data_IF_584274787134
#
_entry.id   IF_584274787134
#
_cell.length_a   1.000
_cell.length_b   1.000
_cell.length_c   1.000
_cell.angle_alpha   90.00
_cell.angle_beta   90.00
_cell.angle_gamma   90.00
#
_symmetry.space_group_name_H-M   'P 1'
#
loop_
_entity.id
_entity.type
_entity.pdbx_description
1 polymer ?
#
# COMPACT_ATOMS: atom_id res chain seq x y z
N UNK A 1 29.82 -30.88 -4.94
CA UNK A 1 28.69 -30.64 -3.96
C UNK A 1 28.96 -31.41 -2.64
N UNK A 2 28.30 -30.19 -1.48
CA UNK A 2 29.50 -30.47 -0.44
C UNK A 2 29.29 -31.53 0.18
N UNK A 3 28.28 -32.27 -0.10
CA UNK A 3 27.58 -33.49 0.99
C UNK A 3 27.09 -33.62 2.03
N UNK A 4 26.34 -31.88 2.74
CA UNK A 4 25.75 -31.59 3.46
C UNK A 4 24.46 -30.89 3.21
N UNK A 5 23.49 -31.11 3.79
CA UNK A 5 21.92 -30.38 4.37
C UNK A 5 21.22 -31.37 3.56
N UNK A 6 19.64 -30.92 3.42
CA UNK A 6 18.87 -31.73 2.79
C UNK A 6 18.75 -32.62 2.10
N UNK A 7 20.37 -32.92 1.06
CA UNK A 7 20.39 -33.49 -0.17
C UNK A 7 21.37 -34.49 0.45
N UNK A 8 22.13 -34.51 1.79
CA UNK A 8 23.07 -35.37 2.07
C UNK A 8 22.85 -36.55 1.81
N UNK A 9 21.39 -37.77 2.39
CA UNK A 9 21.51 -38.75 2.11
C UNK A 9 21.64 -39.70 0.34
N UNK A 10 21.11 -38.09 -0.40
CA UNK A 10 21.40 -38.28 -2.20
C UNK A 10 22.46 -38.25 -2.60
N UNK A 11 23.43 -37.62 -1.44
CA UNK A 11 24.59 -37.76 -2.03
C UNK A 11 24.97 -38.77 -1.38
N UNK A 12 25.26 -39.29 -0.25
CA UNK A 12 25.54 -40.53 0.07
C UNK A 12 25.15 -41.44 -0.93
N UNK A 13 23.69 -41.90 -1.52
CA UNK A 13 22.86 -43.17 -2.56
C UNK A 13 24.66 -43.21 -4.04
N UNK A 14 24.63 -42.16 -4.39
CA UNK A 14 25.43 -41.25 -5.59
C UNK A 14 27.38 -41.68 -5.36
N UNK A 15 27.47 -41.88 -3.69
CA UNK A 15 28.92 -42.37 -3.73
C UNK A 15 28.88 -43.95 -3.69
N UNK A 16 27.72 -44.67 -2.50
CA UNK A 16 27.52 -46.12 -2.91
C UNK A 16 27.42 -46.62 -4.18
N UNK A 17 26.82 -46.15 -5.04
CA UNK A 17 26.93 -46.21 -6.90
C UNK A 17 27.73 -46.26 -7.18
N UNK A 18 29.44 -45.57 -6.63
CA UNK A 18 30.02 -45.63 -7.07
C UNK A 18 30.60 -44.74 -8.51
N UNK A 19 29.40 -43.59 -8.46
CA UNK A 19 29.12 -42.79 -9.54
C UNK A 19 29.95 -41.61 -9.66
N UNK A 20 30.70 -41.66 -11.21
CA UNK A 20 31.65 -40.12 -11.48
C UNK A 20 30.92 -39.15 -10.97
N UNK A 21 31.68 -37.98 -11.11
CA UNK A 21 31.68 -36.46 -10.44
C UNK A 21 30.59 -36.39 -11.79
N UNK A 22 30.96 -36.68 -13.07
CA UNK A 22 29.72 -35.95 -13.85
C UNK A 22 28.46 -37.11 -13.67
N UNK A 23 28.35 -38.10 -13.51
CA UNK A 23 27.30 -38.83 -13.35
C UNK A 23 26.48 -38.42 -12.16
N UNK A 24 26.94 -37.65 -11.14
CA UNK A 24 26.53 -37.25 -9.98
C UNK A 24 25.10 -36.56 -10.81
N UNK A 25 25.51 -35.29 -11.37
CA UNK A 25 24.90 -34.11 -11.71
C UNK A 25 23.57 -34.90 -12.40
N UNK A 26 23.62 -36.03 -13.11
CA UNK A 26 22.68 -36.30 -13.79
C UNK A 26 21.73 -37.21 -12.98
N UNK A 27 22.40 -38.18 -11.82
CA UNK A 27 21.56 -39.19 -10.92
C UNK A 27 20.96 -37.90 -10.25
N UNK A 28 21.04 -36.98 -9.69
CA UNK A 28 20.56 -35.76 -8.74
C UNK A 28 19.69 -35.18 -9.48
N UNK A 29 19.40 -34.42 -11.11
CA UNK A 29 18.24 -34.22 -11.54
C UNK A 29 17.40 -35.44 -12.05
N UNK A 30 17.76 -36.60 -11.85
CA UNK A 30 16.65 -37.69 -12.64
C UNK A 30 15.81 -37.86 -11.06
N UNK A 31 16.95 -37.93 -10.09
CA UNK A 31 16.07 -38.01 -8.66
C UNK A 31 15.05 -37.11 -8.18
N UNK A 32 15.26 -35.78 -8.48
CA UNK A 32 14.44 -34.52 -8.71
C UNK A 32 13.35 -35.05 -9.28
N UNK A 33 13.61 -34.97 -10.76
CA UNK A 33 12.47 -35.40 -11.68
C UNK A 33 11.64 -36.14 -11.10
N UNK A 34 12.20 -37.88 -10.73
CA UNK A 34 11.44 -38.51 -10.58
C UNK A 34 10.74 -38.44 -9.25
N UNK A 35 11.61 -37.51 -8.27
CA UNK A 35 10.48 -37.14 -7.05
C UNK A 35 9.08 -36.10 -7.39
N UNK A 36 9.56 -35.14 -8.36
CA UNK A 36 8.67 -34.44 -9.09
C UNK A 36 7.53 -34.86 -9.77
N UNK A 37 7.67 -35.67 -10.47
CA UNK A 37 6.89 -37.08 -11.79
C UNK A 37 5.94 -37.40 -10.59
N UNK A 38 6.43 -38.23 -9.50
CA UNK A 38 5.65 -39.09 -8.40
C UNK A 38 4.52 -38.00 -7.96
N UNK A 39 5.16 -36.91 -6.95
CA UNK A 39 4.51 -35.94 -6.07
C UNK A 39 3.66 -34.64 -7.25
N UNK A 40 3.90 -35.30 -8.67
CA UNK A 40 3.38 -33.76 -9.21
C UNK A 40 1.77 -33.69 -8.78
N UNK A 41 0.93 -34.69 -9.10
CA UNK A 41 -0.50 -34.42 -8.30
C UNK A 41 -0.50 -33.55 -6.94
N UNK A 42 0.30 -33.64 -6.18
CA UNK A 42 0.35 -33.39 -4.57
C UNK A 42 0.77 -31.61 -4.73
N UNK A 43 1.76 -31.22 -5.53
CA UNK A 43 1.91 -29.93 -6.30
C UNK A 43 1.20 -28.46 -6.27
N UNK A 44 1.01 -27.78 -5.99
CA UNK A 44 0.38 -26.61 -5.88
C UNK A 44 0.46 -25.51 -6.80
N UNK A 45 0.49 -25.56 -8.25
CA UNK A 45 0.52 -24.29 -8.65
C UNK A 45 0.44 -22.46 -8.16
N UNK A 46 -0.26 -22.64 -6.84
CA UNK A 46 -0.45 -21.29 -6.80
C UNK A 46 0.07 -21.78 -5.04
N UNK A 47 1.50 -21.84 -4.57
CA UNK A 47 2.38 -21.58 -3.92
C UNK A 47 1.09 -20.62 -2.44
N UNK A 48 1.54 -21.03 -1.03
CA UNK A 48 0.73 -20.12 -0.18
C UNK A 48 1.92 -18.87 -0.14
N UNK A 49 1.37 -17.33 0.20
CA UNK A 49 2.26 -16.97 0.03
C UNK A 49 2.98 -16.62 1.60
N UNK A 50 4.53 -16.28 1.81
CA UNK A 50 5.14 -15.47 2.92
C UNK A 50 5.21 -17.39 4.22
N UNK A 51 5.44 -18.45 2.92
CA UNK A 51 5.88 -20.03 3.53
C UNK A 51 7.41 -19.60 3.99
N UNK A 52 7.36 -20.15 5.61
CA UNK A 52 8.64 -20.08 5.87
C UNK A 52 7.97 -21.63 7.26
N UNK A 53 9.12 -22.11 7.60
CA UNK A 53 9.13 -23.13 7.82
C UNK A 53 10.28 -23.69 8.80
N UNK A 54 10.56 -24.90 9.28
CA UNK A 54 11.77 -25.68 10.28
C UNK A 54 11.25 -26.57 10.94
N UNK A 55 12.21 -27.66 10.48
CA UNK A 55 12.12 -29.07 10.35
C UNK A 55 13.15 -29.85 11.18
N UNK A 56 13.36 -29.53 12.40
CA UNK A 56 14.59 -29.70 13.64
C UNK A 56 14.21 -31.17 14.28
N UNK A 57 14.67 -31.62 14.94
CA UNK A 57 14.08 -32.49 15.85
C UNK A 57 14.31 -32.14 17.12
N UNK A 58 14.61 -30.70 17.52
CA UNK A 58 13.98 -29.89 18.67
C UNK A 58 12.14 -29.05 18.57
N UNK A 59 12.27 -28.68 17.12
CA UNK A 59 10.95 -28.30 16.93
C UNK A 59 10.41 -28.52 15.45
N UNK A 60 9.37 -28.57 14.93
CA UNK A 60 8.93 -28.23 13.82
C UNK A 60 7.74 -27.81 13.77
N UNK A 61 7.60 -26.48 12.79
CA UNK A 61 6.61 -25.74 12.62
C UNK A 61 6.64 -25.52 11.01
N UNK A 62 5.37 -24.84 10.12
CA UNK A 62 5.29 -24.53 9.10
C UNK A 62 4.61 -22.84 9.45
N UNK A 63 4.67 -22.02 8.38
CA UNK A 63 4.35 -20.62 8.88
C UNK A 63 3.40 -20.41 6.95
N UNK A 64 2.53 -20.08 6.92
CA UNK A 64 2.13 -19.18 6.06
C UNK A 64 1.49 -17.74 6.25
N UNK A 65 1.31 -17.25 5.16
CA UNK A 65 0.09 -15.96 5.43
C UNK A 65 -1.05 -16.28 6.06
N UNK A 66 -1.48 -17.41 6.27
CA UNK A 66 -2.75 -18.24 6.28
C UNK A 66 -3.01 -18.72 8.01
N UNK A 67 -1.67 -18.99 8.56
CA UNK A 67 -1.26 -19.33 9.52
C UNK A 67 -0.51 -19.92 9.91
N UNK A 68 -0.08 -20.64 11.46
CA UNK A 68 0.76 -21.16 11.68
C UNK A 68 0.48 -22.63 11.91
N UNK A 69 1.35 -23.56 12.16
CA UNK A 69 1.00 -25.31 12.45
C UNK A 69 2.07 -25.56 12.78
N UNK A 70 2.17 -26.14 14.59
CA UNK A 70 3.36 -26.79 14.86
C UNK A 70 2.76 -28.35 14.44
N UNK A 71 4.03 -29.32 14.82
CA UNK A 71 4.03 -30.40 14.68
C UNK A 71 5.04 -31.46 15.81
N UNK A 72 3.70 -31.61 16.66
CA UNK A 72 4.26 -32.84 17.77
C UNK A 72 4.37 -34.29 17.64
N UNK A 73 4.99 -34.60 18.66
CA UNK A 73 5.07 -36.14 18.09
C UNK A 73 3.74 -36.61 18.85
N UNK A 74 3.27 -38.20 18.99
CA UNK A 74 2.28 -38.62 19.78
C UNK A 74 2.63 -38.24 21.17
N UNK A 75 1.81 -38.26 22.26
CA UNK A 75 2.41 -37.99 23.68
C UNK A 75 2.33 -37.18 24.44
N UNK A 76 2.94 -35.95 24.15
CA UNK A 76 2.78 -34.77 24.76
C UNK A 76 1.75 -33.93 25.44
N UNK A 77 1.19 -34.41 26.83
CA UNK A 77 0.00 -33.60 27.65
C UNK A 77 0.20 -32.27 27.69
N UNK A 78 0.64 -31.39 26.86
CA UNK A 78 0.42 -29.71 26.85
C UNK A 78 0.79 -29.37 25.45
N UNK A 79 -0.04 -29.39 24.46
CA UNK A 79 -0.06 -28.75 23.37
C UNK A 79 0.22 -27.47 23.14
N UNK A 80 -0.75 -26.82 24.15
CA UNK A 80 -0.19 -25.52 24.12
C UNK A 80 1.43 -24.99 24.38
N UNK A 81 2.06 -25.51 25.26
CA UNK A 81 3.42 -25.44 25.92
C UNK A 81 4.29 -25.75 24.37
N UNK A 82 4.05 -26.83 23.58
CA UNK A 82 4.86 -26.92 22.33
C UNK A 82 4.50 -25.98 21.15
N UNK A 83 3.21 -25.08 21.52
CA UNK A 83 2.66 -24.45 20.06
C UNK A 83 3.55 -23.31 20.41
N UNK A 84 3.57 -22.32 22.24
CA UNK A 84 4.36 -21.65 22.18
C UNK A 84 5.79 -21.63 21.96
N UNK A 85 6.50 -22.69 22.30
CA UNK A 85 7.78 -23.13 21.93
C UNK A 85 8.23 -22.73 20.33
N UNK A 86 7.09 -23.47 19.65
CA UNK A 86 7.63 -22.91 18.00
C UNK A 86 7.02 -22.02 17.79
N UNK A 87 6.60 -21.30 18.54
CA UNK A 87 6.29 -19.44 17.90
C UNK A 87 7.72 -19.02 18.63
N UNK A 88 8.07 -19.36 19.60
CA UNK A 88 9.40 -18.43 19.87
C UNK A 88 10.33 -18.80 19.05
N UNK A 89 10.49 -20.40 18.78
CA UNK A 89 11.80 -20.92 17.65
C UNK A 89 11.27 -19.95 16.39
N UNK A 90 10.20 -19.99 15.96
CA UNK A 90 10.03 -18.88 14.39
C UNK A 90 10.32 -17.28 14.91
N UNK A 91 10.62 -16.56 16.30
CA UNK A 91 10.91 -15.01 16.33
C UNK A 91 10.29 -14.37 15.67
N UNK A 92 8.67 -14.50 15.78
CA UNK A 92 8.00 -13.33 14.71
C UNK A 92 8.77 -11.83 15.34
N UNK A 93 8.57 -10.72 14.72
CA UNK A 93 8.93 -9.42 14.98
C UNK A 93 7.62 -8.42 16.22
N UNK A 94 8.01 -7.54 16.74
CA UNK A 94 6.91 -6.95 17.46
C UNK A 94 5.98 -6.31 16.84
N UNK A 95 6.20 -6.09 15.50
CA UNK A 95 5.49 -5.51 14.29
C UNK A 95 4.31 -6.51 14.50
N UNK A 96 4.85 -7.76 14.14
CA UNK A 96 4.03 -9.20 14.10
C UNK A 96 2.98 -9.49 14.95
N UNK A 97 3.67 -9.42 16.11
CA UNK A 97 3.29 -9.27 17.72
C UNK A 97 1.93 -8.47 18.03
N UNK A 98 2.02 -7.79 17.95
CA UNK A 98 1.28 -5.98 17.67
C UNK A 98 0.22 -6.03 16.90
N UNK A 99 0.25 -6.83 15.51
CA UNK A 99 -0.74 -6.80 14.31
C UNK A 99 -1.66 -8.22 15.04
N UNK A 100 -0.81 -9.16 15.61
CA UNK A 100 -1.88 -10.32 15.95
C UNK A 100 -2.70 -10.04 17.07
N UNK A 101 -2.39 -8.71 18.00
CA UNK A 101 -2.88 -8.93 19.19
C UNK A 101 -3.95 -7.71 18.39
N UNK A 102 -4.24 -6.80 17.74
CA UNK A 102 -4.92 -5.94 17.20
C UNK A 102 -6.38 -6.60 16.62
N UNK A 103 -6.01 -8.10 16.04
CA UNK A 103 -6.89 -9.25 15.11
C UNK A 103 -7.61 -9.76 16.49
N UNK A 104 -6.85 -10.06 17.57
CA UNK A 104 -7.25 -10.76 18.61
C UNK A 104 -8.36 -9.38 19.29
N UNK A 105 -8.03 -8.72 19.60
CA UNK A 105 -9.06 -7.47 19.97
C UNK A 105 -9.84 -7.15 19.25
N UNK A 106 -9.86 -6.87 17.75
CA UNK A 106 -11.21 -6.63 17.19
C UNK A 106 -12.19 -8.02 16.82
N UNK A 107 -11.41 -9.33 17.00
CA UNK A 107 -12.32 -10.53 17.35
C UNK A 107 -12.97 -10.63 18.18
N UNK A 108 -12.19 -9.93 19.37
CA UNK A 108 -13.04 -10.12 20.81
C UNK A 108 -14.63 -9.08 20.83
N UNK A 109 -14.10 -7.61 20.46
CA UNK A 109 -14.91 -6.63 20.64
C UNK A 109 -15.75 -6.18 19.65
N UNK A 110 -15.62 -6.93 18.52
CA UNK A 110 -15.89 -6.61 16.95
C UNK A 110 -17.70 -7.24 17.28
N UNK A 111 -18.20 -7.87 18.34
CA UNK A 111 -19.36 -8.24 18.13
C UNK A 111 -20.31 -7.15 19.16
N UNK A 112 -19.64 -6.78 20.19
CA UNK A 112 -20.11 -5.97 21.44
C UNK A 112 -19.88 -5.01 20.52
N UNK A 113 -19.44 -4.36 19.90
CA UNK A 113 -19.36 -3.13 19.19
C UNK A 113 -20.21 -2.65 18.01
N UNK A 114 -20.43 -3.94 17.35
CA UNK A 114 -21.44 -4.02 16.29
C UNK A 114 -22.73 -4.05 16.79
N UNK A 115 -23.32 -4.54 18.25
CA UNK A 115 -24.53 -4.03 18.59
C UNK A 115 -24.69 -2.93 19.11
N UNK A 116 -23.85 -2.01 19.64
CA UNK A 116 -23.88 -0.85 19.99
C UNK A 116 -23.91 -0.03 19.10
N UNK A 117 -23.08 -0.21 18.31
CA UNK A 117 -23.03 0.62 16.84
C UNK A 117 -24.44 0.34 15.93
N UNK A 118 -25.06 -0.89 15.55
CA UNK A 118 -26.39 -1.28 15.09
C UNK A 118 -27.53 -0.64 16.15
N UNK A 119 -27.75 -0.50 17.37
CA UNK A 119 -28.55 0.25 18.56
C UNK A 119 -29.04 1.13 17.96
N UNK A 120 -27.83 1.74 16.91
CA UNK A 120 -28.77 3.40 16.14
C UNK A 120 -29.23 3.27 14.98
N UNK A 121 -30.71 2.59 15.00
CA UNK A 121 -31.20 2.44 14.21
C UNK A 121 -31.79 3.43 12.74
N UNK A 122 -31.47 4.97 13.50
CA UNK A 122 -32.01 6.22 12.69
C UNK A 122 -31.09 6.18 11.59
N UNK A 123 -29.97 6.26 11.85
CA UNK A 123 -28.49 6.31 11.27
C UNK A 123 -28.01 5.43 10.47
N UNK A 124 -28.54 4.08 10.41
CA UNK A 124 -28.61 2.71 9.20
C UNK A 124 -29.72 3.24 8.82
N UNK A 125 -30.96 3.20 8.66
CA UNK A 125 -32.29 3.84 8.55
C UNK A 125 -31.63 4.77 7.10
N UNK A 126 -31.22 5.98 7.78
CA UNK A 126 -30.63 6.84 6.53
C UNK A 126 -29.75 6.30 5.49
N UNK A 127 -28.66 5.46 6.38
CA UNK A 127 -27.51 5.04 5.32
C UNK A 127 -27.92 4.40 4.21
N UNK A 128 -28.80 3.21 4.74
CA UNK A 128 -29.78 2.89 3.60
C UNK A 128 -30.64 3.10 2.51
N UNK A 129 -31.08 4.42 3.11
CA UNK A 129 -31.75 5.21 2.08
C UNK A 129 -31.10 5.96 1.01
N UNK A 130 -29.37 6.51 2.03
CA UNK A 130 -28.53 6.88 0.81
C UNK A 130 -27.92 5.59 -0.19
N UNK A 131 -27.90 4.71 0.27
CA UNK A 131 -27.59 3.15 -0.82
C UNK A 131 -28.68 3.10 -1.75
N UNK A 132 -29.97 3.13 -1.87
CA UNK A 132 -31.12 2.99 -2.29
C UNK A 132 -31.23 4.36 -3.05
N UNK A 133 -30.83 5.55 -2.70
CA UNK A 133 -30.95 6.92 -3.73
C UNK A 133 -29.41 7.53 -3.64
N UNK A 134 -28.74 7.02 -4.37
CA UNK A 134 -27.22 7.36 -3.87
C UNK A 134 -27.00 8.83 -4.49
N UNK A 135 -27.93 9.16 -5.69
CA UNK A 135 -27.69 10.50 -6.45
C UNK A 135 -29.17 11.49 -6.74
N UNK A 136 -28.80 12.29 -7.20
CA UNK A 136 -30.17 13.41 -7.64
C UNK A 136 -30.94 13.15 -8.95
N UNK A 137 -31.73 12.68 -9.36
CA UNK A 137 -32.54 12.27 -10.77
C UNK A 137 -31.91 12.87 -11.61
N UNK A 138 -31.65 12.47 -12.91
CA UNK A 138 -30.53 13.06 -14.36
C UNK A 138 -29.53 11.96 -13.98
N UNK A 139 -28.90 10.85 -13.77
CA UNK A 139 -27.47 10.42 -13.66
C UNK A 139 -27.60 9.32 -14.00
N UNK A 140 -26.56 9.02 -15.51
CA UNK A 140 -26.55 7.69 -15.95
C UNK A 140 -26.89 6.67 -14.78
N UNK A 141 -27.34 5.46 -15.23
CA UNK A 141 -27.28 3.67 -14.37
C UNK A 141 -25.61 3.95 -13.92
N UNK A 142 -24.74 3.62 -14.96
CA UNK A 142 -23.50 2.98 -14.50
C UNK A 142 -22.80 4.06 -13.01
N UNK A 143 -23.63 5.61 -12.91
CA UNK A 143 -23.04 6.25 -12.23
C UNK A 143 -23.22 6.34 -11.17
N UNK A 144 -24.96 5.95 -10.97
CA UNK A 144 -25.82 5.56 -9.77
C UNK A 144 -24.85 4.31 -8.90
N UNK A 145 -24.68 3.28 -9.43
CA UNK A 145 -23.85 2.16 -9.35
C UNK A 145 -22.77 2.35 -8.45
N UNK A 146 -21.94 3.63 -9.15
CA UNK A 146 -20.34 3.89 -8.77
C UNK A 146 -20.56 4.45 -7.43
N UNK A 147 -21.53 5.37 -7.56
CA UNK A 147 -22.19 6.12 -6.50
C UNK A 147 -22.47 5.16 -5.47
N UNK A 148 -23.32 4.30 -5.41
CA UNK A 148 -23.82 3.18 -4.44
C UNK A 148 -22.80 2.34 -3.90
N UNK A 149 -21.23 2.00 -4.82
CA UNK A 149 -20.84 1.34 -4.74
C UNK A 149 -19.61 2.25 -3.89
N UNK A 150 -19.64 3.04 -3.48
CA UNK A 150 -18.83 4.46 -3.25
C UNK A 150 -19.47 4.41 -1.58
N UNK A 151 -20.49 4.83 -1.53
CA UNK A 151 -21.00 4.94 -0.10
C UNK A 151 -21.08 3.53 0.61
N UNK A 152 -21.57 2.01 0.08
CA UNK A 152 -20.84 1.16 0.29
C UNK A 152 -19.28 0.96 1.30
N UNK A 153 -18.36 1.32 0.56
CA UNK A 153 -17.06 1.55 0.97
C UNK A 153 -16.57 2.66 1.75
N UNK A 154 -17.31 3.80 1.59
CA UNK A 154 -17.24 4.68 2.87
C UNK A 154 -17.92 4.25 4.28
N UNK A 155 -18.96 3.44 4.23
CA UNK A 155 -19.79 2.65 5.43
C UNK A 155 -18.42 1.90 5.80
N UNK A 156 -17.55 0.94 5.39
CA UNK A 156 -17.38 0.01 5.54
C UNK A 156 -15.82 0.28 6.08
N UNK A 157 -15.59 1.42 5.64
CA UNK A 157 -14.38 2.56 5.89
C UNK A 157 -14.74 3.12 7.42
N UNK A 158 -15.37 3.80 7.56
CA UNK A 158 -15.98 4.17 8.93
C UNK A 158 -16.16 3.18 9.64
N UNK A 159 -16.66 1.93 9.81
CA UNK A 159 -16.82 0.96 10.88
C UNK A 159 -15.30 0.42 10.84
N UNK A 160 -14.42 0.75 10.57
CA UNK A 160 -13.14 -0.07 10.32
C UNK A 160 -12.49 1.07 11.74
N UNK A 161 -12.48 2.19 11.00
CA UNK A 161 -12.11 3.18 11.71
C UNK A 161 -12.43 3.73 13.14
N UNK A 162 -13.82 3.48 13.57
CA UNK A 162 -14.75 3.00 14.48
C UNK A 162 -13.72 1.95 15.80
N UNK A 163 -13.66 0.55 15.34
CA UNK A 163 -12.94 -0.80 15.50
C UNK A 163 -11.98 -0.59 15.90
N UNK A 164 -10.87 0.49 15.09
CA UNK A 164 -9.91 0.40 15.20
C UNK A 164 -9.11 1.79 16.81
N UNK A 165 -10.41 2.93 16.16
CA UNK A 165 -10.19 3.19 17.30
C UNK A 165 -10.21 2.61 18.96
N UNK A 166 -11.35 1.97 18.86
CA UNK A 166 -11.47 1.17 20.15
C UNK A 166 -10.63 0.28 20.99
N UNK A 167 -9.88 -0.20 19.73
CA UNK A 167 -8.99 -1.03 19.97
C UNK A 167 -7.82 -0.49 20.43
N UNK A 168 -6.98 0.74 19.93
CA UNK A 168 -5.80 1.49 20.07
C UNK A 168 -5.55 1.26 21.35
N UNK A 169 -6.03 1.42 22.33
CA UNK A 169 -5.05 1.86 23.45
C UNK A 169 -4.51 0.11 24.50
N UNK A 170 -5.74 -0.46 23.57
CA UNK A 170 -5.15 -1.87 24.39
C UNK A 170 -4.14 -2.72 23.86
N UNK A 171 -4.39 -2.57 22.43
CA UNK A 171 -2.77 -2.85 20.80
C UNK A 171 -1.20 -1.90 21.47
N UNK A 172 -1.80 -0.60 21.98
CA UNK A 172 -0.62 0.36 22.22
C UNK A 172 0.24 -0.48 23.66
N UNK A 173 -1.17 -0.63 24.72
CA UNK A 173 -0.72 -0.58 26.08
C UNK A 173 0.10 -2.49 25.86
N UNK A 174 -0.14 -2.87 24.87
CA UNK A 174 0.51 -4.22 24.76
C UNK A 174 1.81 -4.21 24.11
N UNK A 175 2.16 -3.39 23.03
CA UNK A 175 3.38 -2.83 22.83
C UNK A 175 4.02 -2.11 23.67
N UNK A 176 4.04 -1.24 24.99
CA UNK A 176 4.46 -1.16 26.00
C UNK A 176 5.77 -2.03 26.50
N UNK A 177 4.04 -3.07 26.98
CA UNK A 177 4.93 -4.57 27.48
C UNK A 177 5.84 -5.25 26.34
N UNK A 178 6.08 -5.13 25.24
CA UNK A 178 6.64 -5.64 24.28
C UNK A 178 8.13 -4.87 24.83
N UNK A 179 8.24 -3.60 24.40
CA UNK A 179 9.40 -2.27 24.97
C UNK A 179 10.03 -2.87 26.27
N UNK A 180 8.82 -2.66 27.22
CA UNK A 180 9.53 -3.05 28.41
C UNK A 180 9.93 -4.68 28.87
N UNK A 181 9.96 -5.64 28.30
CA UNK A 181 11.26 -6.83 28.42
C UNK A 181 12.08 -7.01 27.84
N UNK A 182 12.19 -5.93 26.68
CA UNK A 182 13.49 -6.09 25.83
C UNK A 182 14.34 -5.55 26.48
N UNK A 183 14.23 -4.57 27.29
CA UNK A 183 14.61 -3.13 28.24
C UNK A 183 14.79 -4.23 29.36
N UNK A 184 13.90 -4.62 30.11
CA UNK A 184 14.68 -5.56 31.21
C UNK A 184 15.32 -6.89 30.67
N UNK A 185 15.50 -7.35 30.15
CA UNK A 185 15.96 -8.87 29.45
C UNK A 185 16.98 -8.20 28.98
N UNK A 186 17.56 -7.12 28.26
CA UNK A 186 18.87 -7.42 27.53
C UNK A 186 18.79 -7.48 25.94
N UNK A 187 17.70 -8.37 25.80
CA UNK A 187 17.25 -9.06 24.44
C UNK A 187 17.05 -7.67 23.45
N UNK A 188 17.34 -7.74 22.35
CA UNK A 188 17.10 -6.89 21.35
C UNK A 188 15.92 -7.40 20.15
N UNK A 189 14.80 -7.44 20.36
CA UNK A 189 13.68 -7.68 19.45
C UNK A 189 14.00 -7.30 18.49
N UNK A 190 14.93 -6.20 17.61
CA UNK A 190 15.13 -5.86 16.94
C UNK A 190 15.87 -7.21 15.90
N UNK A 191 16.91 -7.99 16.03
CA UNK A 191 16.91 -9.15 15.83
C UNK A 191 16.20 -9.38 15.21
N UNK A 192 15.14 -9.54 15.43
CA UNK A 192 13.93 -10.69 14.48
C UNK A 192 13.58 -9.74 13.24
N UNK A 193 13.86 -8.65 12.90
CA UNK A 193 13.41 -7.86 11.79
C UNK A 193 14.45 -8.31 10.78
N UNK A 194 15.69 -9.23 11.37
CA UNK A 194 17.17 -9.31 10.41
C UNK A 194 17.95 -7.93 9.47
N UNK A 195 17.23 -6.94 9.97
CA UNK A 195 17.95 -5.36 9.73
C UNK A 195 18.80 -4.90 10.45
N UNK A 196 20.09 -4.57 10.19
CA UNK A 196 21.09 -3.54 10.49
C UNK A 196 20.88 -2.66 10.65
N UNK A 197 20.40 -1.70 11.15
CA UNK A 197 20.45 -0.38 11.74
C UNK A 197 21.38 0.75 11.56
N UNK A 198 22.43 0.12 12.01
CA UNK A 198 23.69 0.56 12.37
C UNK A 198 24.84 0.65 11.08
N UNK A 199 24.29 0.27 9.91
CA UNK A 199 24.81 -0.08 8.84
C UNK A 199 24.40 1.33 7.79
N UNK A 200 24.96 1.86 7.38
CA UNK A 200 24.20 3.46 6.15
C UNK A 200 23.09 2.50 5.29
N UNK A 201 23.65 1.55 4.80
CA UNK A 201 22.53 0.83 3.58
C UNK A 201 21.27 0.39 4.02
N UNK A 202 21.13 -0.24 5.33
CA UNK A 202 20.06 -0.55 5.67
C UNK A 202 19.00 0.66 6.25
N UNK A 203 20.13 1.17 7.02
CA UNK A 203 19.12 2.31 7.71
C UNK A 203 18.88 3.31 6.80
N UNK A 204 19.32 3.91 5.58
CA UNK A 204 18.64 4.62 4.13
C UNK A 204 17.46 4.01 3.78
N UNK A 205 17.00 2.58 3.50
CA UNK A 205 16.47 1.61 2.56
C UNK A 205 15.19 1.82 4.18
N UNK A 206 15.84 1.64 5.66
CA UNK A 206 14.63 1.77 6.45
C UNK A 206 13.45 2.70 6.57
N UNK A 207 14.19 3.80 6.40
CA UNK A 207 13.84 5.11 6.57
C UNK A 207 13.11 5.40 5.29
N UNK A 208 13.32 5.17 4.25
CA UNK A 208 12.53 5.35 2.88
C UNK A 208 11.38 4.11 3.42
N UNK A 209 11.42 2.92 3.35
CA UNK A 209 10.40 2.34 3.65
C UNK A 209 9.27 2.97 4.66
N UNK A 210 9.80 3.27 5.67
CA UNK A 210 8.70 4.14 7.09
C UNK A 210 8.35 4.95 6.75
N UNK A 211 9.24 6.00 5.75
CA UNK A 211 8.13 7.53 4.87
C UNK A 211 7.46 7.12 4.20
N UNK A 212 7.70 5.70 3.13
CA UNK A 212 6.57 5.71 2.26
C UNK A 212 5.20 5.23 3.31
N UNK A 213 5.52 4.40 4.51
CA UNK A 213 4.42 3.59 4.80
C UNK A 213 3.67 4.55 5.35
N UNK A 214 4.52 5.50 5.88
CA UNK A 214 3.98 6.96 7.04
C UNK A 214 2.82 7.79 6.06
N UNK A 215 3.67 8.28 4.63
CA UNK A 215 2.39 8.81 3.98
C UNK A 215 1.59 8.15 2.54
N UNK A 216 1.59 7.25 2.34
CA UNK A 216 0.98 6.64 1.42
C UNK A 216 -0.01 5.34 1.83
N UNK A 217 -0.79 5.06 1.16
CA UNK A 217 -2.42 4.05 1.64
C UNK A 217 -1.30 2.63 1.06
N UNK A 218 -1.31 1.68 1.74
CA UNK A 218 -1.36 0.44 0.89
C UNK A 218 -2.04 0.37 -0.65
N UNK A 219 -1.64 0.03 -1.42
CA UNK A 219 -1.95 -0.65 -3.19
C UNK A 219 -3.37 -1.77 -2.85
N UNK A 220 -4.15 -1.50 -3.35
CA UNK A 220 -5.37 -1.90 -3.33
C UNK A 220 -5.14 -3.13 -4.15
N UNK A 221 -4.87 -4.45 -3.72
CA UNK A 221 -4.89 -5.67 -4.63
C UNK A 221 -5.88 -6.59 -4.16
N UNK A 222 -6.78 -7.36 -4.88
CA UNK A 222 -7.43 -8.57 -4.41
C UNK A 222 -6.87 -9.75 -3.55
N UNK A 223 -7.89 -11.08 -3.37
CA UNK A 223 -6.67 -11.90 -2.93
C UNK A 223 -6.10 -12.68 -4.17
N UNK A 224 -6.37 -12.69 -5.36
CA UNK A 224 -5.91 -12.79 -6.20
C UNK A 224 -4.33 -12.38 -6.59
N UNK A 225 -4.63 -11.11 -6.22
CA UNK A 225 -2.96 -10.00 -6.67
C UNK A 225 -3.32 -9.38 -7.80
N UNK A 226 -4.73 -9.58 -7.96
CA UNK A 226 -5.05 -8.10 -9.18
C UNK A 226 -5.06 -6.61 -8.47
N UNK A 227 -5.07 -5.86 -9.40
CA UNK A 227 -5.75 -4.15 -8.92
C UNK A 227 -6.98 -3.97 -8.72
N UNK A 228 -7.59 -3.63 -7.85
CA UNK A 228 -8.87 -3.53 -7.80
C UNK A 228 -9.13 -2.39 -8.41
N UNK A 229 -10.63 -2.20 -9.35
CA UNK A 229 -10.96 -1.11 -9.70
C UNK A 229 -11.18 0.24 -8.68
N UNK A 230 -11.19 1.69 -8.88
CA UNK A 230 -10.34 2.65 -7.87
C UNK A 230 -11.31 4.11 -9.15
N UNK A 231 -11.58 4.66 -8.01
CA UNK A 231 -12.19 6.49 -7.94
C UNK A 231 -10.77 7.10 -8.13
N UNK A 232 -10.47 8.21 -9.17
CA UNK A 232 -9.67 9.16 -8.86
C UNK A 232 -10.35 10.05 -7.51
N UNK A 233 -9.38 10.28 -6.75
CA UNK A 233 -9.37 10.70 -5.35
C UNK A 233 -8.19 11.39 -5.26
N UNK A 234 -7.78 12.30 -4.01
CA UNK A 234 -7.22 13.50 -3.54
C UNK A 234 -6.12 12.36 -3.48
N UNK A 235 -4.90 13.14 -3.86
CA UNK A 235 -3.65 11.90 -3.47
C UNK A 235 -3.01 11.06 -4.59
N UNK A 236 -3.86 10.73 -5.08
CA UNK A 236 -3.38 9.99 -6.52
C UNK A 236 -2.05 10.50 -7.01
N UNK A 237 -1.43 9.14 -6.96
CA UNK A 237 -0.05 9.93 -7.75
C UNK A 237 -0.16 8.80 -8.90
N UNK A 238 0.49 9.41 -10.41
CA UNK A 238 0.38 8.70 -11.40
C UNK A 238 1.45 9.71 -12.46
N UNK A 239 1.68 8.79 -12.87
CA UNK A 239 2.87 8.87 -14.13
C UNK A 239 2.31 8.89 -15.53
N UNK A 240 2.52 10.12 -16.05
CA UNK A 240 1.79 10.28 -17.54
C UNK A 240 3.25 10.47 -18.24
N UNK A 241 3.53 9.82 -18.94
CA UNK A 241 4.54 9.35 -20.25
C UNK A 241 5.40 9.68 -19.11
N UNK A 242 6.79 10.58 -19.11
CA UNK A 242 7.92 10.80 -18.27
C UNK A 242 7.55 11.51 -17.25
N UNK A 243 6.50 12.12 -16.96
CA UNK A 243 6.15 13.17 -16.26
C UNK A 243 5.36 12.65 -14.65
N UNK A 244 5.57 12.81 -13.40
CA UNK A 244 4.82 13.01 -12.14
C UNK A 244 4.05 13.53 -11.69
N UNK A 245 2.37 13.18 -11.59
CA UNK A 245 1.30 14.32 -11.18
C UNK A 245 1.19 13.60 -9.49
N UNK A 246 0.29 14.33 -8.87
CA UNK A 246 -0.27 14.20 -7.84
C UNK A 246 -1.74 14.97 -7.90
N UNK A 247 -3.03 14.46 -7.98
CA UNK A 247 -3.74 14.85 -7.61
C UNK A 247 -4.41 15.83 -6.80
N UNK A 248 -4.24 16.71 -6.81
CA UNK A 248 -4.55 18.08 -6.09
C UNK A 248 -6.07 18.78 -5.98
N UNK A 249 -6.85 18.24 -6.46
CA UNK A 249 -8.47 18.57 -5.98
C UNK A 249 -8.93 17.54 -5.00
N UNK A 250 -9.70 18.48 -4.40
CA UNK A 250 -10.92 18.26 -3.31
C UNK A 250 -11.98 16.64 -3.62
N UNK A 251 -11.39 15.70 -2.57
CA UNK A 251 -12.40 14.55 -2.71
C UNK A 251 -13.72 14.91 -3.38
N UNK A 252 -14.53 16.09 -2.92
CA UNK A 252 -15.68 16.12 -2.86
C UNK A 252 -16.37 16.45 -4.37
N UNK A 253 -15.17 17.10 -4.90
CA UNK A 253 -15.03 17.86 -6.37
C UNK A 253 -15.10 16.49 -7.40
N UNK A 254 -14.65 15.44 -6.67
CA UNK A 254 -14.32 14.40 -7.59
C UNK A 254 -15.72 12.95 -7.64
N UNK A 255 -16.56 13.64 -6.53
CA UNK A 255 -17.59 12.86 -6.97
C UNK A 255 -18.66 12.50 -7.50
N UNK A 256 -18.59 11.64 -8.41
CA UNK A 256 -19.64 11.16 -9.88
C UNK A 256 -20.74 12.47 -9.19
N UNK A 257 -21.29 13.20 -10.25
CA UNK A 257 -22.75 13.97 -10.27
C UNK A 257 -22.07 15.47 -9.48
N UNK A 258 -20.89 16.03 -9.14
CA UNK A 258 -20.27 17.84 -9.26
C UNK A 258 -19.90 18.03 -10.22
N UNK A 259 -20.63 18.68 -10.69
CA UNK A 259 -19.87 19.08 -12.04
C UNK A 259 -19.75 20.95 -11.46
N UNK A 260 -19.02 21.10 -10.12
CA UNK A 260 -18.46 22.36 -9.20
C UNK A 260 -17.55 23.09 -9.97
N UNK A 261 -16.60 22.57 -11.15
CA UNK A 261 -15.31 22.49 -11.57
C UNK A 261 -15.41 22.58 -13.07
N UNK A 262 -15.46 24.01 -13.77
CA UNK A 262 -15.18 23.99 -15.09
C UNK A 262 -16.37 23.71 -16.61
N UNK A 263 -16.82 22.51 -16.27
CA UNK A 263 -17.84 22.38 -17.22
C UNK A 263 -19.41 22.72 -16.75
N UNK A 264 -19.83 23.55 -17.87
CA UNK A 264 -21.35 23.58 -17.36
C UNK A 264 -21.95 22.69 -17.29
N UNK A 265 -23.37 22.89 -16.98
CA UNK A 265 -24.68 22.16 -16.44
C UNK A 265 -24.68 21.61 -18.12
N UNK A 266 -25.16 20.49 -18.44
CA UNK A 266 -24.97 19.75 -19.63
C UNK A 266 -23.81 18.74 -20.47
N UNK A 267 -22.75 19.28 -19.92
CA UNK A 267 -21.50 18.39 -20.27
C UNK A 267 -21.77 17.09 -20.31
N UNK A 268 -20.85 16.02 -21.22
CA UNK A 268 -20.54 15.10 -20.94
C UNK A 268 -20.18 14.39 -19.31
N UNK A 269 -21.41 13.72 -18.65
CA UNK A 269 -20.98 13.47 -17.33
C UNK A 269 -20.34 12.60 -16.72
N UNK A 270 -19.28 11.85 -18.21
CA UNK A 270 -18.60 10.79 -17.98
C UNK A 270 -17.29 12.11 -17.60
N UNK A 271 -17.11 13.11 -18.10
CA UNK A 271 -15.93 13.83 -18.19
C UNK A 271 -15.87 14.54 -16.44
N UNK A 272 -14.42 15.01 -16.24
CA UNK A 272 -14.17 15.17 -14.63
C UNK A 272 -12.61 15.95 -14.73
N UNK A 273 -13.26 17.10 -14.46
CA UNK A 273 -11.83 17.84 -14.71
C UNK A 273 -11.34 17.91 -12.94
N UNK A 274 -9.89 17.96 -13.01
CA UNK A 274 -9.43 17.67 -11.58
C UNK A 274 -7.60 18.21 -11.89
N UNK A 275 -7.44 19.27 -10.75
CA UNK A 275 -6.45 19.73 -10.60
C UNK A 275 -5.06 18.48 -10.36
N UNK A 276 -4.01 18.74 -10.97
CA UNK A 276 -2.66 17.90 -10.63
C UNK A 276 -1.47 18.75 -10.39
N UNK A 277 -0.96 18.29 -9.32
CA UNK A 277 0.58 19.30 -9.44
C UNK A 277 1.61 18.61 -9.70
N UNK A 278 3.10 18.88 -10.47
CA UNK A 278 3.87 18.08 -11.15
C UNK A 278 4.92 18.14 -10.17
N UNK A 279 5.26 16.38 -9.72
CA UNK A 279 6.48 16.03 -8.81
C UNK A 279 7.73 15.51 -9.87
N UNK A 280 8.67 15.84 -9.19
CA UNK A 280 10.10 15.82 -9.64
C UNK A 280 10.67 14.55 -8.88
N UNK A 281 10.79 13.53 -9.45
CA UNK A 281 11.65 12.17 -8.60
C UNK A 281 12.63 12.28 -8.61
N UNK A 282 13.21 12.07 -6.95
CA UNK A 282 14.73 11.67 -6.74
C UNK A 282 14.88 10.34 -6.70
N UNK A 283 15.49 9.83 -7.07
CA UNK A 283 15.74 7.95 -7.68
C UNK A 283 17.09 7.78 -6.09
N UNK A 284 17.79 8.76 -5.85
CA UNK A 284 18.57 8.44 -4.87
C UNK A 284 18.29 9.36 -3.50
N UNK A 285 17.67 8.31 -2.79
CA UNK A 285 16.81 9.31 -1.25
C UNK A 285 17.87 10.01 -0.62
N UNK A 286 19.58 9.71 -0.81
CA UNK A 286 20.44 10.45 -0.10
C UNK A 286 20.78 11.87 -0.33
N UNK A 287 20.05 12.42 -1.12
CA UNK A 287 19.92 13.88 -1.68
C UNK A 287 18.88 14.50 -1.08
N UNK A 288 18.07 13.91 -0.44
CA UNK A 288 17.25 14.51 0.60
C UNK A 288 17.54 15.00 2.08
N UNK A 289 17.75 16.15 2.42
CA UNK A 289 18.16 16.41 3.48
C UNK A 289 17.05 16.36 5.00
N UNK A 290 17.31 16.14 5.96
CA UNK A 290 16.06 16.63 6.96
C UNK A 290 15.04 17.62 6.92
N UNK A 291 15.64 18.85 6.24
CA UNK A 291 14.62 19.77 6.02
C UNK A 291 13.98 19.70 4.57
N UNK A 292 14.21 19.05 3.51
CA UNK A 292 13.60 18.58 2.64
C UNK A 292 12.53 17.13 3.14
N UNK A 293 12.83 16.57 3.99
CA UNK A 293 11.69 15.78 3.80
C UNK A 293 10.71 16.29 5.41
N UNK A 294 10.76 16.96 5.48
CA UNK A 294 9.82 17.84 7.03
C UNK A 294 9.42 18.89 6.56
N UNK A 295 9.63 19.44 4.70
CA UNK A 295 9.01 20.47 4.63
C UNK A 295 7.91 20.52 4.08
N UNK A 296 7.37 18.98 3.85
CA UNK A 296 5.98 18.72 3.43
C UNK A 296 5.60 19.38 1.96
N UNK A 297 7.14 19.12 1.39
CA UNK A 297 7.77 19.69 -0.16
C UNK A 297 7.74 17.98 -1.05
N UNK A 298 7.61 17.02 -0.13
CA UNK A 298 8.36 15.86 -0.39
C UNK A 298 7.33 14.71 -0.28
N UNK A 299 7.10 13.73 -1.07
CA UNK A 299 6.10 12.22 -0.77
C UNK A 299 7.70 10.97 -1.11
N UNK A 300 7.35 9.90 -0.48
CA UNK A 300 7.55 8.81 -1.08
C UNK A 300 6.76 7.91 -1.59
N UNK A 301 7.29 6.83 -2.57
CA UNK A 301 6.64 6.00 -3.42
C UNK A 301 7.52 5.24 -3.71
N UNK A 302 7.08 3.79 -3.46
CA UNK A 302 7.42 3.20 -4.00
C UNK A 302 6.68 2.53 -5.83
N UNK A 303 8.01 2.53 -6.35
CA UNK A 303 8.04 2.17 -7.83
C UNK A 303 8.71 0.83 -8.47
N UNK A 304 8.47 -0.05 -9.15
CA UNK A 304 9.58 -1.27 -9.49
C UNK A 304 10.25 -1.94 -8.81
N UNK A 305 9.74 -2.17 -7.56
CA UNK A 305 10.43 -2.41 -6.11
C UNK A 305 11.61 -1.43 -5.14
N UNK A 306 11.11 0.17 -6.03
CA UNK A 306 12.45 0.91 -5.27
C UNK A 306 11.50 1.96 -4.80
N UNK A 307 12.03 2.32 -3.35
CA UNK A 307 11.81 3.85 -2.47
C UNK A 307 12.07 5.39 -3.77
N UNK A 308 11.37 5.91 -3.87
CA UNK A 308 11.44 6.83 -4.76
C UNK A 308 10.92 8.08 -3.69
N UNK A 309 11.50 9.44 -4.15
CA UNK A 309 11.14 10.78 -3.12
C UNK A 309 10.60 11.57 -4.19
N UNK A 310 9.47 11.95 -4.22
CA UNK A 310 8.83 12.94 -5.41
C UNK A 310 8.55 14.10 -4.51
N UNK A 311 9.27 15.32 -4.85
CA UNK A 311 8.82 16.45 -4.73
C UNK A 311 8.65 17.58 -5.63
N UNK A 312 7.73 18.77 -5.65
CA UNK A 312 7.39 19.93 -5.70
C UNK A 312 8.33 20.41 -6.86
N UNK A 313 9.98 20.47 -6.63
CA UNK A 313 10.54 20.96 -7.52
C UNK A 313 12.11 20.07 -6.77
N UNK A 314 13.00 20.13 -8.01
CA UNK A 314 13.97 19.15 -7.63
C UNK A 314 14.73 19.67 -6.32
N UNK A 315 15.67 18.99 -5.73
CA UNK A 315 16.16 19.23 -4.53
C UNK A 315 17.32 20.22 -4.82
N UNK A 316 17.92 20.30 -5.75
CA UNK A 316 18.89 21.43 -5.95
C UNK A 316 18.33 22.82 -6.11
N UNK A 317 17.22 23.13 -6.24
CA UNK A 317 16.02 24.20 -6.16
C UNK A 317 15.42 24.86 -5.10
N UNK A 318 15.67 23.84 -4.00
CA UNK A 318 14.88 23.38 -2.96
C UNK A 318 15.39 24.10 -2.13
N UNK A 319 16.81 25.04 -1.80
CA UNK A 319 17.39 25.45 -1.25
C UNK A 319 17.94 26.49 -0.67
N UNK A 320 17.19 27.85 -0.97
CA UNK A 320 17.35 29.33 -0.73
C UNK A 320 16.53 30.05 -0.36
N UNK A 321 14.96 29.84 -0.62
CA UNK A 321 13.98 31.03 -0.32
C UNK A 321 12.75 30.37 0.50
N UNK A 322 12.21 30.33 1.57
CA UNK A 322 11.02 30.17 2.09
C UNK A 322 9.47 31.12 1.56
N UNK A 323 9.80 31.75 0.84
CA UNK A 323 8.49 33.07 0.79
C UNK A 323 7.48 32.53 -0.99
N UNK A 324 8.52 31.49 -1.77
CA UNK A 324 8.13 31.34 -2.67
C UNK A 324 7.63 29.71 -3.71
N UNK A 325 6.82 29.37 -3.26
CA UNK A 325 6.70 27.90 -3.61
C UNK A 325 5.83 28.22 -5.07
N UNK A 326 6.63 28.49 -6.11
CA UNK A 326 6.22 28.26 -7.47
C UNK A 326 5.82 26.56 -7.78
N UNK A 327 4.62 26.17 -7.66
CA UNK A 327 4.39 24.83 -8.06
C UNK A 327 3.93 24.76 -9.34
N UNK A 328 4.08 24.28 -10.31
CA UNK A 328 3.90 23.54 -11.44
C UNK A 328 2.20 22.34 -11.17
N UNK A 329 1.08 23.52 -11.98
CA UNK A 329 -0.05 22.47 -11.29
C UNK A 329 -0.67 23.10 -13.13
N UNK A 330 -1.38 21.79 -13.40
CA UNK A 330 -2.17 21.94 -14.58
C UNK A 330 -3.76 21.15 -14.44
N UNK A 331 -4.91 21.39 -15.06
CA UNK A 331 -5.91 21.13 -15.39
C UNK A 331 -6.02 20.15 -16.42
N UNK A 332 -6.45 18.88 -15.69
CA UNK A 332 -6.68 17.71 -16.70
C UNK A 332 -8.23 17.42 -16.66
N UNK A 333 -7.94 16.79 -17.48
CA UNK A 333 -9.71 15.97 -17.63
C UNK A 333 -9.69 14.37 -17.67
N UNK A 334 -10.29 13.82 -16.93
CA UNK A 334 -10.38 12.54 -16.41
C UNK A 334 -11.79 11.94 -17.07
N UNK A 335 -11.34 10.51 -17.90
CA UNK A 335 -12.98 9.97 -18.68
C UNK A 335 -13.42 8.80 -17.72
N UNK A 336 -14.58 8.37 -18.02
CA UNK A 336 -15.09 7.34 -17.35
C UNK A 336 -15.57 7.74 -15.78
N UNK A 337 -15.35 9.28 -15.70
CA UNK A 337 -15.85 9.52 -14.09
C UNK A 337 -15.06 9.49 -13.28
N UNK A 338 -13.79 9.49 -13.61
CA UNK A 338 -12.68 8.82 -12.86
C UNK A 338 -12.42 8.14 -12.66
N UNK A 339 -12.39 6.99 -13.10
CA UNK A 339 -12.34 5.62 -13.04
C UNK A 339 -11.20 5.00 -13.14
N UNK A 340 -10.33 4.43 -12.58
CA UNK A 340 -8.98 3.96 -12.42
C UNK A 340 -9.59 1.87 -12.30
N UNK A 341 -8.99 1.92 -13.15
CA UNK A 341 -9.15 0.58 -14.03
C UNK A 341 -7.77 -0.24 -14.31
N UNK A 342 -7.71 -1.24 -13.37
CA UNK A 342 -6.06 -2.33 -13.54
C UNK A 342 -5.12 -0.79 -13.17
N UNK A 343 -4.90 -0.06 -12.52
CA UNK A 343 -3.84 0.81 -12.21
C UNK A 343 -4.24 1.92 -13.54
N UNK A 344 -5.01 1.89 -14.19
CA UNK A 344 -4.64 2.81 -15.27
C UNK A 344 -5.53 3.71 -15.47
N UNK A 345 -5.44 5.38 -15.30
CA UNK A 345 -6.49 6.54 -15.48
C UNK A 345 -6.61 6.54 -16.61
N UNK A 346 -8.11 7.12 -17.08
CA UNK A 346 -7.98 7.52 -18.94
C UNK A 346 -8.08 9.10 -18.54
N UNK A 347 -7.45 9.73 -19.35
CA UNK A 347 -7.46 11.06 -19.42
C UNK A 347 -7.44 11.95 -20.69
N UNK A 348 -8.13 12.93 -21.14
CA UNK A 348 -8.42 13.93 -22.02
C UNK A 348 -7.53 14.73 -22.36
N UNK A 349 -6.22 15.14 -22.99
CA UNK A 349 -5.57 16.11 -23.15
C UNK A 349 -6.04 17.32 -23.94
N UNK A 350 -6.87 18.55 -23.97
CA UNK A 350 -6.66 19.27 -24.86
C UNK A 350 -5.78 20.26 -25.13
N UNK A 351 -5.85 20.47 -26.74
CA UNK A 351 -4.79 21.04 -27.13
C UNK A 351 -5.36 22.42 -28.02
N UNK A 352 -4.84 23.53 -27.53
CA UNK A 352 -5.64 24.71 -28.43
C UNK A 352 -4.82 24.92 -29.85
N UNK A 353 -5.32 24.59 -31.20
CA UNK A 353 -4.22 25.00 -32.32
C UNK A 353 -4.14 26.44 -32.57
N UNK A 354 -3.82 27.09 -32.38
CA UNK A 354 -3.56 28.52 -33.28
C UNK A 354 -3.88 29.06 -34.48
N UNK A 355 -3.66 28.14 -35.42
CA UNK A 355 -4.64 28.55 -37.01
C UNK A 355 -6.14 28.27 -37.24
N UNK A 356 -6.65 27.75 -36.11
CA UNK A 356 -7.75 27.45 -36.81
C UNK A 356 -8.94 27.42 -35.39
N UNK A 357 -8.82 28.32 -34.47
CA UNK A 357 -9.33 27.89 -32.77
C UNK A 357 -10.33 27.16 -32.61
N UNK A 358 -9.76 25.83 -33.13
CA UNK A 358 -10.04 24.39 -32.59
C UNK A 358 -9.34 24.10 -31.37
N UNK A 359 -9.81 23.13 -30.60
CA UNK A 359 -9.97 22.68 -29.85
C UNK A 359 -9.64 20.97 -30.05
N UNK A 360 -8.21 20.74 -30.24
CA UNK A 360 -7.57 18.99 -30.23
C UNK A 360 -8.30 18.22 -28.82
N UNK A 361 -8.48 17.19 -28.86
CA UNK A 361 -8.77 16.19 -27.83
C UNK A 361 -8.21 15.26 -28.37
N UNK A 362 -6.61 14.68 -27.56
CA UNK A 362 -6.16 13.56 -27.24
C UNK A 362 -6.70 12.56 -26.52
N UNK A 363 -6.60 11.06 -26.21
CA UNK A 363 -6.77 10.07 -25.55
C UNK A 363 -5.32 9.90 -24.92
N UNK A 364 -5.27 10.16 -23.92
CA UNK A 364 -4.12 9.38 -23.08
C UNK A 364 -4.07 8.63 -21.98
N UNK A 365 -3.64 7.68 -21.42
CA UNK A 365 -3.72 6.74 -20.30
C UNK A 365 -2.73 7.06 -18.93
N UNK A 366 -3.04 7.47 -18.05
CA UNK A 366 -2.21 7.53 -16.92
C UNK A 366 -1.75 6.27 -16.13
N UNK A 367 -0.61 5.95 -15.21
CA UNK A 367 -0.56 4.76 -14.50
C UNK A 367 -0.80 5.43 -13.68
N UNK A 368 -1.18 4.71 -12.39
CA UNK A 368 -1.44 5.12 -10.92
C UNK A 368 -0.29 4.32 -10.42
N UNK A 369 0.42 5.15 -9.32
CA UNK A 369 1.39 4.61 -8.61
C UNK A 369 1.03 4.65 -7.39
N UNK A 370 0.90 5.31 -6.56
CA UNK A 370 0.29 5.15 -5.28
C UNK A 370 -0.85 6.55 -4.96
N UNK A 371 -1.32 6.32 -3.77
CA UNK A 371 -2.52 6.94 -2.97
C UNK A 371 -1.70 7.63 -1.62
N UNK A 372 -1.46 8.88 -1.51
CA UNK A 372 -1.62 9.29 -0.40
C UNK A 372 -2.42 9.22 1.04
N UNK A 373 -2.18 9.17 2.00
CA UNK A 373 -3.05 9.53 3.12
C UNK A 373 -3.41 10.86 3.10
N UNK A 374 -4.56 11.07 3.54
CA UNK A 374 -5.98 12.09 3.24
C UNK A 374 -4.95 13.40 3.77
N UNK A 375 -4.22 13.27 4.70
CA UNK A 375 -3.34 14.65 5.66
C UNK A 375 -1.88 15.16 4.52
N UNK A 376 -1.49 14.41 3.96
CA UNK A 376 -0.49 14.52 3.09
C UNK A 376 -1.18 14.98 1.53
N UNK A 377 -2.51 14.44 1.35
CA UNK A 377 -2.86 14.88 0.38
C UNK A 377 -3.58 16.46 0.69
N UNK A 378 -3.86 16.84 1.50
CA UNK A 378 -4.47 18.28 1.79
C UNK A 378 -3.40 18.82 1.63
N UNK A 379 -2.19 18.54 2.29
CA UNK A 379 -0.97 19.72 1.87
C UNK A 379 -0.82 19.95 0.43
N UNK A 380 -1.06 19.29 -0.35
CA UNK A 380 -0.34 19.42 -2.00
C UNK A 380 -1.52 20.44 -2.70
N UNK A 381 -3.28 20.05 -1.87
CA UNK A 381 -4.43 20.66 -2.02
C UNK A 381 -4.51 22.61 -1.69
N UNK A 382 -3.88 22.44 -0.60
CA UNK A 382 -3.24 23.57 0.15
C UNK A 382 -2.55 24.56 -0.79
N UNK A 383 -1.24 23.55 -1.19
CA UNK A 383 -0.51 24.85 -2.34
C UNK A 383 -0.83 25.13 -3.35
N UNK A 384 -1.72 24.43 -4.07
CA UNK A 384 -2.55 24.85 -5.03
C UNK A 384 -2.90 26.37 -5.01
N UNK A 385 -4.42 26.11 -3.84
CA UNK A 385 -4.84 27.61 -2.83
C UNK A 385 -3.69 28.48 -2.75
N UNK A 386 -2.64 28.29 -2.30
CA UNK A 386 -1.50 29.07 -1.93
C UNK A 386 -0.94 29.88 -3.56
N UNK A 387 -1.15 28.67 -4.70
CA UNK A 387 -0.31 29.42 -5.56
C UNK A 387 -1.46 30.18 -6.55
N UNK A 388 -2.58 30.03 -6.70
CA UNK A 388 -3.51 30.59 -7.38
C UNK A 388 -4.04 31.71 -6.58
N UNK A 389 -3.73 32.10 -5.37
CA UNK A 389 -4.07 33.36 -4.53
C UNK A 389 -3.02 34.50 -4.31
N UNK A 390 -1.87 34.52 -5.41
CA UNK A 390 -0.67 35.36 -5.59
C UNK A 390 -1.05 36.94 -5.67
N UNK A 391 -0.79 37.41 -4.55
CA UNK A 391 -1.22 38.68 -5.05
C UNK A 391 0.51 39.48 -4.83
N UNK A 392 1.01 40.68 -5.95
CA UNK A 392 2.00 41.67 -5.99
C UNK A 392 2.36 41.75 -7.29
N UNK A 393 1.99 41.26 -8.28
CA UNK A 393 1.99 41.87 -9.71
C UNK A 393 2.62 43.58 -9.80
N UNK A 394 1.90 44.16 -8.92
CA UNK A 394 2.16 45.25 -9.11
C UNK A 394 2.88 46.48 -8.27
N UNK A 395 4.23 45.42 -6.80
CA UNK A 395 4.37 45.95 -6.53
C UNK A 395 6.31 46.16 -7.39
N UNK A 396 6.63 47.17 -6.65
CA UNK A 396 7.70 47.90 -7.59
C UNK A 396 9.07 47.68 -6.39
N UNK A 397 10.14 46.74 -7.16
CA UNK A 397 11.52 46.61 -6.10
C UNK A 397 12.13 48.08 -5.92
N UNK A 398 12.44 47.71 -3.88
CA UNK A 398 13.11 49.20 -4.02
C UNK A 398 14.87 48.92 -4.52
#
# INVERSE_FOLDING_TARGET
>A
MRGNGPYASLTEWSNNLQLKQSQKKWFFYWAIRTFEKKYLPDFTESPPKGLSWNISEACKWLRTSRGFACFVKKGPENLLAELEHALVDWRPTPSRLLSAKYRDEISRIGAEVEDTSLSKRHAFAKFYETIRKPGKGDLPEVQIELLRYYKLKDHVSRQSEMLSFLVEETVATFGKKIYAVDKATGFTFQSHYRVNLETDADNKTAIGQYNRYVCCLPSREDITGDLVSEQLDSGHIFKLDDTWWVCATPACDLQPGQNTIAFNKGSDPTLRPFTAIRLYPVTDPSKLTDRHINSGSYCYVEHEGKILGLGVKPPKDDSSNPAVQKIDWRTFVAQRGGMIENGSLSLLELQLELDDLKIKSNHKNAKIIAKLRYEYALNYIQRVGTSVSRIGLGYVAL
#
